data_IF_338764076508
#
_entry.id   IF_338764076508
#
_cell.length_a   1.000
_cell.length_b   1.000
_cell.length_c   1.000
_cell.angle_alpha   90.00
_cell.angle_beta   90.00
_cell.angle_gamma   90.00
#
_symmetry.space_group_name_H-M   'P 1'
#
loop_
_entity.id
_entity.type
_entity.pdbx_description
1 polymer ?
#
# COMPACT_ATOMS: atom_id res chain seq x y z
N UNK A 1 15.38 3.81 14.26
CA UNK A 1 14.57 3.10 13.31
C UNK A 1 15.14 2.80 11.80
N UNK A 2 14.83 1.45 11.63
CA UNK A 2 15.89 1.04 10.76
C UNK A 2 15.00 1.37 9.38
N UNK A 3 15.20 1.79 8.81
CA UNK A 3 14.67 2.46 7.27
C UNK A 3 15.06 0.95 6.52
N UNK A 4 13.99 0.57 5.67
CA UNK A 4 13.54 -0.75 5.12
C UNK A 4 14.54 -0.90 3.72
N UNK A 5 14.63 0.49 3.03
CA UNK A 5 15.65 1.04 2.19
C UNK A 5 17.01 0.81 2.25
N UNK A 6 17.70 1.42 3.91
CA UNK A 6 18.72 1.66 3.88
C UNK A 6 19.25 0.01 4.28
N UNK A 7 18.31 -0.94 4.94
CA UNK A 7 18.72 -2.21 5.65
C UNK A 7 18.49 -3.11 4.15
N UNK A 8 17.99 -2.74 2.76
CA UNK A 8 18.62 -3.78 1.89
C UNK A 8 19.60 -2.77 1.00
N UNK A 9 19.77 -1.58 1.42
CA UNK A 9 21.21 -0.60 0.75
C UNK A 9 20.65 -0.51 -0.83
N UNK A 10 19.08 -0.44 -0.94
CA UNK A 10 18.48 0.13 -2.03
C UNK A 10 18.10 1.45 -1.72
N UNK A 11 17.95 1.97 -3.19
CA UNK A 11 17.33 3.39 -2.70
C UNK A 11 16.21 3.85 -2.64
N UNK A 12 15.55 4.97 -2.29
CA UNK A 12 14.31 5.21 -1.33
C UNK A 12 13.53 5.23 -3.17
N UNK A 13 12.66 4.46 -3.08
CA UNK A 13 11.67 4.41 -4.52
C UNK A 13 10.66 4.06 -4.39
N UNK A 14 9.32 4.55 -5.01
CA UNK A 14 7.95 3.83 -5.14
C UNK A 14 8.00 2.81 -5.80
N UNK A 15 8.97 2.81 -6.66
CA UNK A 15 9.59 1.41 -7.74
C UNK A 15 10.45 0.91 -7.48
N UNK A 16 10.52 0.15 -6.15
CA UNK A 16 12.06 -0.99 -6.34
C UNK A 16 11.88 -2.05 -7.03
N UNK A 17 13.28 -2.49 -6.80
CA UNK A 17 13.92 -3.72 -8.02
C UNK A 17 13.11 -4.98 -7.28
N UNK A 18 12.09 -5.53 -7.50
CA UNK A 18 12.01 -6.92 -7.22
C UNK A 18 12.79 -7.93 -7.08
N UNK A 19 13.66 -8.42 -7.99
CA UNK A 19 14.80 -8.76 -8.00
C UNK A 19 15.31 -8.48 -6.98
N UNK A 20 15.79 -7.48 -6.99
CA UNK A 20 17.23 -6.83 -5.78
C UNK A 20 16.34 -6.96 -4.52
N UNK A 21 15.06 -7.07 -4.33
CA UNK A 21 14.39 -6.72 -2.92
C UNK A 21 14.25 -8.78 -2.40
N UNK A 22 14.29 -9.37 -3.64
CA UNK A 22 13.93 -10.89 -3.45
C UNK A 22 15.66 -11.43 -2.82
N UNK A 23 16.57 -10.84 -3.45
CA UNK A 23 17.84 -11.06 -3.11
C UNK A 23 18.37 -10.91 -1.85
N UNK A 24 17.83 -9.39 -1.64
CA UNK A 24 18.35 -8.71 -0.24
C UNK A 24 17.95 -9.77 0.81
N UNK A 25 16.19 -10.00 0.35
CA UNK A 25 15.52 -10.81 1.56
C UNK A 25 16.54 -12.50 1.75
N UNK A 26 16.28 -13.26 0.68
CA UNK A 26 17.64 -14.59 0.73
C UNK A 26 18.78 -14.16 1.39
N UNK A 27 19.72 -13.54 1.03
CA UNK A 27 20.88 -12.91 1.84
C UNK A 27 20.55 -12.39 3.68
N UNK A 28 20.00 -11.70 3.79
CA UNK A 28 19.73 -11.17 5.13
C UNK A 28 19.08 -12.56 6.05
N UNK A 29 17.84 -12.83 5.24
CA UNK A 29 17.10 -14.52 5.70
C UNK A 29 18.26 -15.69 5.76
N UNK A 30 19.24 -15.87 5.29
CA UNK A 30 20.24 -17.00 5.57
C UNK A 30 21.34 -16.15 6.75
N UNK A 31 21.72 -14.84 6.65
CA UNK A 31 22.95 -14.28 7.75
C UNK A 31 22.08 -14.29 9.40
N UNK A 32 20.69 -14.23 9.47
CA UNK A 32 20.15 -13.88 10.47
C UNK A 32 19.46 -15.31 10.93
N UNK A 33 19.13 -16.28 10.30
CA UNK A 33 18.81 -17.56 10.58
C UNK A 33 19.09 -18.32 12.37
N UNK A 34 17.51 -18.39 12.85
CA UNK A 34 17.83 -19.15 14.29
C UNK A 34 18.80 -19.87 14.31
N UNK A 35 18.41 -20.71 13.13
CA UNK A 35 19.57 -22.13 13.83
C UNK A 35 21.16 -21.71 13.46
N UNK A 36 21.35 -20.94 13.03
CA UNK A 36 22.80 -20.46 13.05
C UNK A 36 23.90 -19.85 14.13
N UNK A 37 22.31 -19.68 15.11
CA UNK A 37 22.54 -18.99 16.29
C UNK A 37 22.48 -20.04 17.81
N UNK A 38 21.90 -20.94 17.19
CA UNK A 38 21.42 -21.96 18.24
C UNK A 38 22.30 -22.25 19.14
N UNK A 39 23.63 -22.24 19.62
CA UNK A 39 24.50 -22.29 20.07
C UNK A 39 25.63 -20.77 20.56
N UNK A 40 24.70 -19.83 20.20
CA UNK A 40 25.21 -18.38 20.05
C UNK A 40 24.92 -17.98 21.54
N UNK A 41 25.71 -16.88 22.29
CA UNK A 41 25.27 -16.37 23.09
C UNK A 41 23.77 -15.72 23.35
N UNK A 42 23.13 -15.15 24.38
CA UNK A 42 21.44 -15.28 24.42
C UNK A 42 21.29 -13.73 23.69
N UNK A 43 22.24 -12.82 23.58
CA UNK A 43 22.39 -11.54 22.97
C UNK A 43 22.49 -11.72 21.59
N UNK A 44 23.41 -12.28 20.83
CA UNK A 44 23.11 -13.12 19.59
C UNK A 44 21.95 -13.88 19.17
N UNK A 45 21.53 -14.65 19.90
CA UNK A 45 19.69 -14.88 19.61
C UNK A 45 18.55 -14.26 19.43
N UNK A 46 18.73 -13.14 20.51
CA UNK A 46 17.91 -12.18 20.39
C UNK A 46 17.90 -11.06 18.94
N UNK A 47 18.81 -10.67 18.48
CA UNK A 47 19.22 -10.01 17.82
C UNK A 47 19.38 -9.98 16.30
N UNK A 48 19.56 -12.00 16.01
CA UNK A 48 19.08 -13.18 15.32
C UNK A 48 17.39 -12.89 15.05
N UNK A 49 16.65 -12.99 15.90
CA UNK A 49 15.12 -12.77 16.03
C UNK A 49 14.89 -11.85 15.52
N UNK A 50 15.34 -10.43 16.07
CA UNK A 50 14.97 -9.17 15.85
C UNK A 50 15.64 -8.65 14.32
N UNK A 51 16.59 -9.34 13.67
CA UNK A 51 16.98 -8.98 12.62
C UNK A 51 16.07 -9.95 11.02
N UNK A 52 15.63 -10.84 11.58
CA UNK A 52 14.91 -11.97 11.28
C UNK A 52 13.36 -11.23 10.91
N UNK A 53 13.01 -10.85 12.02
CA UNK A 53 11.88 -10.19 12.22
C UNK A 53 11.27 -9.03 11.32
N UNK A 54 12.33 -7.93 11.19
CA UNK A 54 12.97 -6.78 10.35
C UNK A 54 12.68 -7.15 8.99
N UNK A 55 13.88 -8.06 8.45
CA UNK A 55 14.27 -8.71 7.17
C UNK A 55 12.60 -9.02 6.55
N UNK A 56 11.62 -9.98 7.13
CA UNK A 56 10.35 -10.02 7.00
C UNK A 56 9.85 -9.39 6.84
N UNK A 57 9.50 -7.77 7.76
CA UNK A 57 8.46 -7.19 7.75
C UNK A 57 9.02 -5.93 6.36
N UNK A 58 10.15 -5.74 6.35
CA UNK A 58 10.69 -5.12 5.32
C UNK A 58 10.62 -5.87 3.65
N UNK A 59 10.82 -7.05 3.85
CA UNK A 59 10.18 -7.80 2.69
C UNK A 59 8.67 -7.36 1.84
N UNK A 60 8.20 -7.89 3.12
CA UNK A 60 6.50 -7.56 2.87
C UNK A 60 6.09 -6.36 2.56
N UNK A 61 6.61 -5.39 3.25
CA UNK A 61 6.11 -3.82 2.75
C UNK A 61 7.15 -3.77 1.39
N UNK A 62 8.12 -3.74 0.98
CA UNK A 62 8.95 -3.43 -0.15
C UNK A 62 8.56 -4.29 -1.38
N UNK A 63 7.86 -5.45 -1.35
CA UNK A 63 7.19 -5.96 -2.19
C UNK A 63 5.87 -5.75 -2.74
N UNK A 64 5.36 -4.85 -1.94
CA UNK A 64 3.73 -4.38 -2.28
C UNK A 64 3.95 -2.91 -2.42
N UNK A 65 3.33 -2.28 -3.64
CA UNK A 65 3.50 -1.31 -4.18
C UNK A 65 2.21 -0.62 -2.97
N UNK A 66 1.71 -0.86 -2.25
CA UNK A 66 0.34 0.10 -1.32
C UNK A 66 1.21 0.30 0.09
N UNK A 67 1.91 -1.23 0.49
CA UNK A 67 2.75 -1.08 1.71
C UNK A 67 3.68 -0.54 1.11
N UNK A 68 4.68 -0.23 0.16
CA UNK A 68 5.72 0.76 -0.25
C UNK A 68 5.49 2.54 -0.11
N UNK A 69 4.26 2.44 -0.79
CA UNK A 69 3.67 4.09 -0.67
C UNK A 69 3.32 4.23 0.44
N UNK A 70 2.84 3.57 1.18
CA UNK A 70 2.29 4.12 2.91
C UNK A 70 3.57 4.21 3.65
N UNK A 71 4.54 3.42 3.52
CA UNK A 71 5.90 3.52 4.02
C UNK A 71 6.78 4.97 3.85
N UNK A 72 6.80 4.87 2.64
CA UNK A 72 7.69 5.93 1.90
C UNK A 72 7.35 7.33 2.94
N UNK A 73 5.71 7.49 2.86
CA UNK A 73 4.60 8.68 3.14
C UNK A 73 5.09 9.04 4.55
N UNK A 74 4.98 7.26 5.27
CA UNK A 74 5.16 7.78 6.67
C UNK A 74 6.90 8.32 7.20
N UNK A 75 8.20 7.82 6.18
CA UNK A 75 9.31 8.12 5.86
C UNK A 75 9.56 9.71 6.02
N UNK A 76 8.53 10.32 5.27
CA UNK A 76 8.88 11.57 4.77
C UNK A 76 7.46 12.47 6.21
N UNK A 77 7.06 11.73 7.11
CA UNK A 77 6.22 12.44 8.22
C UNK A 77 5.08 13.20 7.64
N UNK A 78 4.74 12.39 6.52
CA UNK A 78 3.19 12.72 5.98
C UNK A 78 2.27 12.35 5.87
N UNK A 79 2.31 10.56 6.54
CA UNK A 79 1.48 9.78 6.62
C UNK A 79 1.64 9.60 8.33
N UNK A 80 0.33 9.46 9.03
CA UNK A 80 0.28 9.19 10.52
C UNK A 80 -0.75 8.13 10.44
N UNK A 81 0.00 7.39 12.01
CA UNK A 81 -1.41 5.92 12.21
C UNK A 81 -2.64 6.28 12.69
N UNK A 82 -3.44 5.71 12.23
CA UNK A 82 -4.80 6.28 12.17
C UNK A 82 -5.25 7.82 11.84
N UNK A 83 -4.65 8.16 10.58
CA UNK A 83 -4.74 9.46 10.16
C UNK A 83 -6.19 9.98 10.00
N UNK A 84 -6.96 10.64 10.01
CA UNK A 84 -8.01 11.66 9.66
C UNK A 84 -8.14 12.68 8.84
N UNK A 85 -7.96 11.71 7.37
CA UNK A 85 -7.62 12.46 5.92
C UNK A 85 -9.20 12.67 5.80
N UNK A 86 -9.29 14.10 5.17
CA UNK A 86 -9.85 14.95 4.63
C UNK A 86 -10.27 14.41 3.45
N UNK A 87 -11.01 13.48 2.77
CA UNK A 87 -11.06 13.53 1.32
C UNK A 87 -11.40 15.07 0.11
N UNK A 88 -11.05 15.36 -0.92
CA UNK A 88 -11.97 16.26 -1.15
C UNK A 88 -13.39 16.02 -1.94
N UNK A 89 -13.93 16.78 -1.39
CA UNK A 89 -15.61 17.23 -1.32
C UNK A 89 -16.55 16.80 -2.67
N UNK A 90 -15.61 17.28 -4.29
CA UNK A 90 -15.62 16.46 -5.63
C UNK A 90 -15.45 15.37 -5.32
N UNK A 91 -14.62 14.26 -4.89
CA UNK A 91 -14.34 12.59 -4.53
C UNK A 91 -15.68 12.29 -3.71
N UNK A 92 -15.87 12.86 -2.70
CA UNK A 92 -17.46 12.59 -1.53
C UNK A 92 -18.58 12.81 -2.31
N UNK A 93 -18.75 13.28 -3.57
CA UNK A 93 -20.31 13.44 -4.19
C UNK A 93 -20.16 12.24 -4.74
N UNK A 94 -19.18 12.27 -6.19
CA UNK A 94 -19.15 11.25 -6.72
C UNK A 94 -19.24 9.89 -6.20
N UNK A 95 -18.45 9.42 -4.65
CA UNK A 95 -18.65 8.49 -3.76
C UNK A 95 -20.11 8.66 -3.45
N UNK A 96 -20.60 9.37 -2.85
CA UNK A 96 -22.15 9.41 -2.32
C UNK A 96 -23.24 8.55 -4.05
N UNK A 97 -23.03 8.85 -5.33
CA UNK A 97 -23.69 8.92 -6.06
C UNK A 97 -23.42 7.35 -6.81
N UNK A 98 -22.73 7.05 -6.52
CA UNK A 98 -21.83 5.50 -6.77
C UNK A 98 -22.41 4.53 -5.30
N UNK A 99 -22.34 5.20 -4.19
CA UNK A 99 -22.90 4.59 -2.50
C UNK A 99 -24.30 4.23 -3.29
N UNK A 100 -25.52 5.09 -3.57
CA UNK A 100 -26.85 5.41 -3.39
C UNK A 100 -27.33 4.22 -4.61
N UNK A 101 -26.14 4.08 -6.70
CA UNK A 101 -26.33 2.82 -7.35
C UNK A 101 -26.26 1.61 -6.61
N UNK A 102 -24.92 1.10 -5.58
CA UNK A 102 -25.25 0.39 -4.99
C UNK A 102 -25.99 -0.11 -4.17
N UNK A 103 -26.30 0.99 -3.24
CA UNK A 103 -27.80 0.82 -2.78
C UNK A 103 -29.20 0.59 -3.31
N UNK A 104 -29.08 0.66 -4.33
CA UNK A 104 -30.42 0.63 -5.15
C UNK A 104 -30.44 -0.42 -5.91
N UNK A 105 -29.48 -1.29 -6.30
CA UNK A 105 -29.11 -2.47 -6.94
C UNK A 105 -29.11 -3.60 -5.71
N UNK A 106 -28.76 -3.45 -4.53
CA UNK A 106 -28.80 -4.16 -3.27
C UNK A 106 -30.22 -4.19 -2.96
N UNK A 107 -31.53 -3.02 -2.93
CA UNK A 107 -32.80 -3.30 -2.58
C UNK A 107 -33.27 -3.79 -3.69
N UNK A 108 -33.23 -3.69 -4.68
CA UNK A 108 -34.03 -4.31 -6.15
C UNK A 108 -33.60 -5.88 -6.42
N UNK A 109 -32.24 -6.53 -5.69
CA UNK A 109 -31.83 -7.59 -5.72
C UNK A 109 -31.37 -7.41 -7.40
N UNK A 110 -30.79 -6.39 -8.27
CA UNK A 110 -30.94 -6.46 -9.70
C UNK A 110 -29.36 -6.69 -9.48
N UNK A 111 -28.77 -8.40 -10.29
CA UNK A 111 -27.51 -8.29 -10.52
C UNK A 111 -26.83 -7.77 -11.47
N UNK A 112 -27.75 -7.03 -11.89
CA UNK A 112 -27.17 -6.01 -13.60
C UNK A 112 -26.49 -5.32 -12.90
N UNK A 113 -27.28 -4.02 -12.24
CA UNK A 113 -27.31 -2.84 -11.46
C UNK A 113 -25.71 -3.25 -11.05
N UNK A 114 -25.77 -4.45 -10.06
CA UNK A 114 -25.27 -4.36 -9.20
C UNK A 114 -23.82 -4.63 -9.65
N UNK A 115 -23.46 -5.12 -10.96
CA UNK A 115 -22.43 -5.57 -11.93
C UNK A 115 -21.91 -4.09 -12.52
N UNK A 116 -22.69 -2.96 -12.57
CA UNK A 116 -22.68 -2.38 -13.47
C UNK A 116 -21.95 -0.70 -12.84
N UNK A 117 -22.36 -0.96 -11.42
CA UNK A 117 -21.70 -0.45 -10.05
C UNK A 117 -20.39 -0.63 -10.08
N UNK A 118 -20.26 -2.15 -9.70
CA UNK A 118 -18.96 -2.84 -9.41
C UNK A 118 -18.12 -2.31 -11.13
N UNK A 119 -18.39 -2.64 -12.49
CA UNK A 119 -17.27 -2.14 -13.42
C UNK A 119 -17.24 -0.63 -13.46
N UNK A 120 -18.38 0.10 -13.04
CA UNK A 120 -17.84 1.74 -12.81
C UNK A 120 -16.78 2.15 -11.89
N UNK A 121 -16.96 1.60 -10.28
CA UNK A 121 -15.76 1.47 -9.29
C UNK A 121 -14.06 1.15 -9.92
N UNK A 122 -14.28 -0.05 -10.80
CA UNK A 122 -12.93 -0.82 -11.20
C UNK A 122 -12.31 0.21 -12.43
N UNK A 123 -13.20 1.17 -13.23
CA UNK A 123 -12.97 2.05 -13.89
C UNK A 123 -12.40 3.27 -13.21
N UNK A 124 -12.73 3.87 -12.74
CA UNK A 124 -12.09 5.03 -11.32
C UNK A 124 -11.01 4.55 -10.77
N UNK A 125 -10.84 3.14 -10.04
CA UNK A 125 -9.60 2.12 -9.68
C UNK A 125 -8.51 2.41 -10.69
N UNK A 126 -8.63 2.65 -11.98
CA UNK A 126 -7.97 2.06 -12.82
C UNK A 126 -7.02 3.20 -13.28
N UNK A 127 -8.10 4.46 -13.68
CA UNK A 127 -8.34 5.73 -13.72
C UNK A 127 -7.10 6.52 -12.57
N UNK A 128 -7.33 6.28 -11.85
CA UNK A 128 -6.27 7.04 -10.31
C UNK A 128 -5.32 6.22 -10.54
N UNK A 129 -5.08 4.72 -10.39
CA UNK A 129 -3.69 4.03 -10.61
C UNK A 129 -3.26 4.81 -11.20
N UNK A 130 -3.46 4.41 -12.62
CA UNK A 130 -2.64 5.18 -13.71
C UNK A 130 -2.01 6.68 -13.36
N UNK A 131 -3.08 7.17 -12.76
CA UNK A 131 -2.65 8.62 -12.77
C UNK A 131 -1.09 8.49 -11.20
N UNK A 132 -1.64 7.87 -10.09
CA UNK A 132 -0.77 7.68 -9.17
C UNK A 132 0.77 7.12 -9.47
N UNK A 133 0.74 6.13 -10.62
CA UNK A 133 2.27 5.87 -11.45
C UNK A 133 2.49 6.76 -11.85
N UNK A 134 2.06 7.98 -12.61
CA UNK A 134 2.55 9.07 -13.26
C UNK A 134 3.75 9.92 -11.54
N UNK A 135 2.71 10.03 -10.83
CA UNK A 135 3.18 10.79 -9.67
C UNK A 135 4.71 10.33 -9.40
N UNK A 136 3.98 8.53 -9.18
CA UNK A 136 5.29 8.04 -7.85
C UNK A 136 6.14 7.76 -9.31
N UNK A 137 6.54 7.88 -10.92
CA UNK A 137 7.08 7.80 -11.48
C UNK A 137 8.26 9.02 -11.74
N UNK A 138 7.27 10.14 -11.57
CA UNK A 138 8.12 11.41 -11.16
C UNK A 138 8.99 11.62 -9.80
N UNK A 139 8.51 10.94 -9.06
CA UNK A 139 9.40 10.92 -7.36
C UNK A 139 10.68 10.11 -7.86
N UNK A 140 10.52 9.03 -8.40
CA UNK A 140 11.60 7.97 -8.64
C UNK A 140 12.59 9.03 -9.25
N UNK A 141 12.42 9.75 -10.77
CA UNK A 141 12.79 10.57 -10.97
C UNK A 141 13.85 11.76 -10.31
N UNK A 142 12.95 12.04 -9.61
CA UNK A 142 13.59 13.12 -8.37
C UNK A 142 13.39 14.13 -7.82
N UNK A 143 11.46 14.36 -8.44
CA UNK A 143 10.86 15.36 -7.96
C UNK A 143 10.69 14.89 -6.56
N UNK A 144 10.74 15.09 -5.28
CA UNK A 144 11.31 15.30 -3.95
C UNK A 144 10.28 16.24 -3.20
N UNK A 145 9.42 17.22 -3.97
CA UNK A 145 8.68 18.09 -3.86
C UNK A 145 7.40 17.52 -2.74
N UNK A 146 7.01 18.14 -1.38
CA UNK A 146 6.45 18.11 -1.08
C UNK A 146 4.54 17.81 -1.66
N UNK A 147 4.38 19.14 -2.74
CA UNK A 147 3.71 19.15 -3.08
C UNK A 147 3.49 17.58 -4.44
N UNK A 148 4.10 17.09 -5.00
CA UNK A 148 4.20 15.87 -5.12
C UNK A 148 3.57 14.83 -4.31
N UNK A 149 4.89 14.39 -3.14
CA UNK A 149 4.00 13.59 -1.92
C UNK A 149 2.36 14.05 -1.29
N UNK A 150 2.18 15.29 -1.28
CA UNK A 150 0.83 15.22 -1.14
C UNK A 150 -0.30 14.68 -2.21
N UNK A 151 -0.02 14.81 -3.30
CA UNK A 151 -0.84 14.45 -4.27
C UNK A 151 -0.68 12.91 -4.49
N UNK A 152 0.33 12.08 -4.25
CA UNK A 152 0.13 10.61 -3.63
C UNK A 152 -0.64 10.21 -2.70
N UNK A 153 -0.48 11.33 -1.12
CA UNK A 153 -0.80 10.89 -0.26
C UNK A 153 -2.48 10.97 -0.63
N UNK A 154 -2.84 11.67 -1.57
CA UNK A 154 -4.42 12.61 -1.60
C UNK A 154 -4.84 11.18 -2.31
N UNK A 155 -4.00 10.32 -3.77
CA UNK A 155 -4.73 9.32 -4.30
C UNK A 155 -4.43 8.08 -3.16
N UNK A 156 -3.41 7.83 -1.90
CA UNK A 156 -3.13 6.73 -1.54
C UNK A 156 -4.78 6.54 -0.30
N UNK A 157 -5.50 7.90 -0.14
CA UNK A 157 -6.43 7.63 1.12
C UNK A 157 -7.91 7.56 0.04
N UNK A 158 -8.00 7.95 -1.22
CA UNK A 158 -8.58 7.79 -2.34
C UNK A 158 -8.90 6.26 -2.48
N UNK A 159 -7.90 6.02 -2.83
CA UNK A 159 -7.62 4.10 -2.91
C UNK A 159 -8.04 3.00 -1.97
N UNK A 160 -7.89 3.62 -0.85
CA UNK A 160 -8.29 2.83 0.73
C UNK A 160 -9.56 3.28 0.74
N UNK A 161 -9.72 4.49 0.36
CA UNK A 161 -12.20 4.67 0.65
C UNK A 161 -12.52 3.75 -0.46
N UNK A 162 -11.95 3.78 -1.73
CA UNK A 162 -12.67 3.26 -2.83
C UNK A 162 -12.32 1.39 -2.33
N UNK A 163 -11.49 0.44 -1.69
CA UNK A 163 -11.25 -0.52 -2.02
C UNK A 163 -12.39 -1.57 -0.48
N UNK A 164 -12.56 -0.12 0.36
CA UNK A 164 -13.95 -0.68 1.59
C UNK A 164 -15.14 -0.22 1.03
N UNK A 165 -15.18 0.44 -0.27
CA UNK A 165 -16.45 -0.09 -1.20
C UNK A 165 -16.27 -0.88 -1.83
N UNK A 166 -15.44 -1.22 -2.54
CA UNK A 166 -15.08 -2.63 -3.59
C UNK A 166 -15.53 -3.91 -2.56
N UNK A 167 -15.02 -4.24 -1.14
CA UNK A 167 -15.05 -5.39 0.10
C UNK A 167 -16.92 -4.86 0.24
N UNK A 168 -17.73 -4.06 0.41
CA UNK A 168 -18.86 -3.87 0.88
C UNK A 168 -19.55 -4.90 -0.59
N UNK A 169 -19.46 -4.18 -1.57
CA UNK A 169 -20.14 -4.69 -2.78
C UNK A 169 -20.03 -6.33 -2.69
N UNK A 170 -18.35 -6.55 -2.63
CA UNK A 170 -18.02 -7.94 -2.85
C UNK A 170 -18.79 -8.96 -1.75
N UNK A 171 -19.10 -8.50 -0.19
CA UNK A 171 -19.76 -9.02 0.72
C UNK A 171 -21.54 -9.19 0.15
N UNK A 172 -22.06 -8.49 -0.63
CA UNK A 172 -23.35 -8.47 -0.89
C UNK A 172 -23.91 -9.03 -1.98
N UNK A 173 -22.80 -9.45 -3.18
CA UNK A 173 -22.85 -10.02 -4.33
C UNK A 173 -22.35 -11.04 -3.93
N UNK A 174 -22.05 -12.14 -3.34
CA UNK A 174 -21.55 -13.12 -2.70
C UNK A 174 -22.83 -14.01 -3.06
N UNK A 175 -22.80 -15.46 -3.96
CA UNK A 175 -24.02 -15.98 -4.38
C UNK A 175 -24.75 -16.72 -2.50
#
# INVERSE_FOLDING_TARGET
MDNYFELYELPLTFHPDAAQVKSKFYELSRKYHPDRFAHAEDTAKIESLRMSALNNDAYKTLSNADATMAYILKLQGLLQHEEKYNLPPAFLMEMMELNEAISDAEMEADAAGSQTAKQALEEQLSAWQNEAGKLTAQYDAGDHSEALLLQIKDYYFRKKYLLRIQERIDKFAAP
#
